data_IF_832796631918
#
_entry.id   IF_832796631918
#
_cell.length_a   1.000
_cell.length_b   1.000
_cell.length_c   1.000
_cell.angle_alpha   90.00
_cell.angle_beta   90.00
_cell.angle_gamma   90.00
#
_symmetry.space_group_name_H-M   'P 1'
#
loop_
_entity.id
_entity.type
_entity.pdbx_description
1 polymer ?
#
# COMPACT_ATOMS: atom_id res chain seq x y z
N UNK A 1 39.21 0.33 10.74
CA UNK A 1 38.12 1.00 11.23
C UNK A 1 38.53 0.33 12.72
N UNK A 2 38.14 1.36 13.65
CA UNK A 2 38.81 1.38 15.17
C UNK A 2 38.07 0.40 15.95
N UNK A 3 38.19 -0.61 16.93
CA UNK A 3 37.62 -1.39 17.90
C UNK A 3 36.44 -0.30 18.40
N UNK A 4 36.50 1.09 18.71
CA UNK A 4 35.73 1.96 19.59
C UNK A 4 34.29 2.13 18.50
N UNK A 5 34.76 2.49 16.82
CA UNK A 5 33.97 2.58 15.80
C UNK A 5 33.19 1.26 15.97
N UNK A 6 33.45 0.16 16.04
CA UNK A 6 32.88 -1.11 15.95
C UNK A 6 31.65 -1.50 16.61
N UNK A 7 32.46 -1.30 17.94
CA UNK A 7 31.35 -1.26 19.06
C UNK A 7 30.17 -0.67 18.84
N UNK A 8 30.44 0.93 18.28
CA UNK A 8 29.31 1.69 18.36
C UNK A 8 28.63 1.54 17.17
N UNK A 9 28.43 0.91 15.87
CA UNK A 9 27.82 0.06 14.95
C UNK A 9 27.16 -1.08 15.44
N UNK A 10 27.72 -1.65 16.42
CA UNK A 10 27.37 -3.18 16.64
C UNK A 10 25.74 -2.16 18.02
N UNK A 11 26.02 -1.29 18.52
CA UNK A 11 25.18 -0.69 19.67
C UNK A 11 24.19 -0.39 18.45
N UNK A 12 24.30 0.10 17.79
CA UNK A 12 22.98 1.10 16.92
C UNK A 12 22.40 0.00 15.92
N UNK A 13 22.90 -1.06 15.75
CA UNK A 13 22.66 -2.20 15.00
C UNK A 13 21.51 -2.75 15.86
N UNK A 14 22.30 -3.18 16.87
CA UNK A 14 21.43 -3.67 17.51
C UNK A 14 20.32 -3.14 18.14
N UNK A 15 20.11 -2.09 18.71
CA UNK A 15 19.39 -1.00 19.45
C UNK A 15 18.00 -1.10 18.31
N UNK A 16 18.92 -0.45 16.96
CA UNK A 16 17.54 0.02 15.69
C UNK A 16 16.57 -1.64 15.43
N UNK A 17 17.34 -2.50 15.39
CA UNK A 17 16.88 -3.55 15.01
C UNK A 17 15.86 -4.64 15.93
N UNK A 18 16.03 -4.15 17.64
CA UNK A 18 15.50 -4.77 18.12
C UNK A 18 14.64 -3.72 18.47
N UNK A 19 13.95 -2.66 18.46
CA UNK A 19 13.36 -1.60 18.51
C UNK A 19 12.29 -1.56 17.45
N UNK A 20 12.53 -2.04 16.31
CA UNK A 20 11.02 -2.04 14.95
C UNK A 20 10.97 -3.86 15.10
N UNK A 21 12.02 -4.98 15.37
CA UNK A 21 12.05 -6.13 14.98
C UNK A 21 9.97 -7.05 14.95
N UNK A 22 9.36 -6.24 16.42
CA UNK A 22 8.13 -6.59 16.53
C UNK A 22 7.00 -6.23 15.35
N UNK A 23 7.64 -5.09 15.16
CA UNK A 23 6.47 -4.26 14.31
C UNK A 23 6.51 -4.84 12.87
N UNK A 24 8.05 -5.12 12.65
CA UNK A 24 8.18 -5.63 11.47
C UNK A 24 7.76 -7.24 11.16
N UNK A 25 7.97 -7.75 12.51
CA UNK A 25 7.70 -8.96 12.09
C UNK A 25 5.83 -9.42 11.83
N UNK A 26 5.00 -8.24 12.86
CA UNK A 26 3.50 -7.99 12.22
C UNK A 26 3.27 -7.93 10.82
N UNK A 27 4.16 -6.08 10.26
CA UNK A 27 3.99 -6.38 8.49
C UNK A 27 4.35 -7.33 8.25
N UNK A 28 5.28 -8.00 7.94
CA UNK A 28 5.71 -9.19 7.31
C UNK A 28 4.70 -10.15 7.14
N UNK A 29 4.46 -10.56 8.86
CA UNK A 29 3.38 -11.63 8.75
C UNK A 29 1.90 -11.19 8.04
N UNK A 30 1.37 -9.93 8.13
CA UNK A 30 0.46 -9.64 7.76
C UNK A 30 0.41 -9.15 6.25
N UNK A 31 1.72 -8.62 5.43
CA UNK A 31 2.11 -8.42 3.68
C UNK A 31 1.70 -9.38 3.56
N UNK A 32 2.32 -10.95 3.87
CA UNK A 32 2.12 -12.26 3.17
C UNK A 32 1.09 -12.39 2.36
N UNK A 33 -0.03 -12.48 3.08
CA UNK A 33 -1.32 -12.83 2.41
C UNK A 33 -2.17 -11.10 1.71
N UNK A 34 -1.73 -9.93 2.23
CA UNK A 34 -2.04 -8.92 1.27
C UNK A 34 -1.76 -9.18 -0.06
N UNK A 35 -0.24 -9.61 -0.27
CA UNK A 35 0.49 -9.53 -2.17
C UNK A 35 -0.83 -10.45 -2.76
N UNK A 36 -1.43 -11.45 -2.04
CA UNK A 36 -2.41 -12.74 -2.38
C UNK A 36 -3.81 -11.83 -2.73
N UNK A 37 -4.04 -10.79 -2.12
CA UNK A 37 -5.42 -10.61 -2.03
C UNK A 37 -6.11 -10.66 -3.11
N UNK A 38 -6.00 -10.32 -4.13
CA UNK A 38 -6.73 -10.48 -4.94
C UNK A 38 -7.30 -11.93 -5.56
N UNK A 39 -6.05 -12.72 -5.57
CA UNK A 39 -6.35 -14.25 -5.93
C UNK A 39 -7.07 -14.86 -4.51
N UNK A 40 -7.00 -14.31 -3.12
CA UNK A 40 -8.04 -14.79 -2.19
C UNK A 40 -9.38 -14.51 -2.36
N UNK A 41 -9.67 -13.11 -2.81
CA UNK A 41 -10.56 -12.36 -2.90
C UNK A 41 -11.91 -13.44 -4.34
N UNK A 42 -10.67 -13.77 -5.29
CA UNK A 42 -11.62 -14.69 -6.56
C UNK A 42 -11.66 -16.25 -6.16
N UNK A 43 -10.51 -16.10 -4.97
CA UNK A 43 -11.15 -17.99 -4.84
C UNK A 43 -11.96 -18.46 -3.57
N UNK A 44 -12.30 -17.24 -2.63
CA UNK A 44 -12.89 -17.76 -1.51
C UNK A 44 -14.34 -16.94 -1.53
N UNK A 45 -14.16 -15.78 -2.29
CA UNK A 45 -15.73 -14.99 -2.88
C UNK A 45 -16.03 -15.02 -4.07
N UNK A 46 -15.78 -15.33 -5.03
CA UNK A 46 -15.89 -15.30 -6.33
C UNK A 46 -16.22 -14.21 -6.88
N UNK A 47 -16.74 -13.85 -8.08
CA UNK A 47 -16.27 -12.96 -8.95
C UNK A 47 -18.20 -13.07 -9.36
N UNK A 48 -18.80 -11.99 -8.72
CA UNK A 48 -20.27 -11.96 -8.93
C UNK A 48 -20.96 -11.02 -10.23
N UNK A 49 -20.03 -10.33 -10.99
CA UNK A 49 -20.23 -9.32 -11.83
C UNK A 49 -21.14 -10.34 -13.42
N UNK A 50 -21.91 -9.33 -13.58
CA UNK A 50 -23.22 -10.48 -14.69
C UNK A 50 -22.33 -10.04 -16.07
N UNK A 51 -22.79 -11.67 -16.56
CA UNK A 51 -22.06 -11.56 -17.65
C UNK A 51 -22.06 -10.68 -19.07
N UNK A 52 -20.79 -10.05 -19.57
CA UNK A 52 -21.83 -8.98 -20.28
C UNK A 52 -22.05 -9.38 -22.21
N UNK A 53 -22.87 -8.68 -22.96
CA UNK A 53 -23.27 -8.60 -24.02
C UNK A 53 -22.34 -9.00 -25.14
N UNK A 54 -22.32 -10.37 -25.76
CA UNK A 54 -21.45 -10.66 -26.38
C UNK A 54 -21.97 -9.72 -27.92
N UNK A 55 -20.99 -8.90 -28.08
CA UNK A 55 -21.01 -7.92 -29.15
C UNK A 55 -19.71 -8.58 -30.33
N UNK A 56 -19.49 -8.05 -31.57
CA UNK A 56 -18.72 -8.08 -32.63
C UNK A 56 -17.13 -7.41 -32.00
N UNK A 57 -16.02 -7.83 -32.22
CA UNK A 57 -15.05 -7.33 -31.85
C UNK A 57 -14.48 -5.80 -32.86
N UNK A 58 -14.10 -4.71 -31.31
CA UNK A 58 -14.13 -3.77 -31.63
C UNK A 58 -15.62 -2.38 -31.97
N UNK A 59 -16.54 -3.17 -31.56
CA UNK A 59 -17.64 -2.60 -31.19
C UNK A 59 -17.55 -1.04 -30.42
N UNK A 60 -17.49 0.05 -31.12
CA UNK A 60 -17.42 1.58 -30.31
C UNK A 60 -17.73 1.50 -29.05
N UNK A 61 -17.20 2.20 -28.24
CA UNK A 61 -17.93 2.75 -26.72
C UNK A 61 -19.14 3.53 -26.99
N UNK A 62 -20.16 3.54 -26.19
CA UNK A 62 -21.63 4.69 -26.46
C UNK A 62 -20.92 5.67 -25.93
N UNK A 63 -21.43 6.92 -26.36
CA UNK A 63 -21.08 8.25 -25.90
C UNK A 63 -21.47 8.08 -24.05
N UNK A 64 -20.56 8.59 -23.75
CA UNK A 64 -20.56 8.55 -21.86
C UNK A 64 -22.16 9.66 -22.06
N UNK A 65 -22.27 10.60 -22.80
CA UNK A 65 -23.65 11.68 -22.70
C UNK A 65 -25.00 10.48 -22.61
N UNK A 66 -24.91 9.69 -23.11
CA UNK A 66 -26.17 8.56 -23.34
C UNK A 66 -26.39 7.80 -22.32
N UNK A 67 -25.08 7.38 -21.53
CA UNK A 67 -25.13 7.03 -19.99
C UNK A 67 -25.31 7.91 -18.84
N UNK A 68 -25.06 8.87 -18.73
CA UNK A 68 -25.21 10.50 -18.00
C UNK A 68 -26.43 10.31 -18.15
N UNK A 69 -27.35 10.84 -19.05
CA UNK A 69 -28.80 10.71 -19.32
C UNK A 69 -29.84 10.05 -19.12
N UNK A 70 -29.17 8.45 -19.18
CA UNK A 70 -29.98 7.21 -18.74
C UNK A 70 -30.08 6.90 -17.16
N UNK A 71 -28.60 7.47 -16.75
CA UNK A 71 -28.79 7.32 -14.85
C UNK A 71 -29.16 8.71 -14.57
N UNK A 72 -29.70 9.61 -15.04
CA UNK A 72 -30.35 10.82 -14.80
C UNK A 72 -32.21 10.63 -14.81
N UNK A 73 -32.41 9.43 -15.83
CA UNK A 73 -33.84 9.13 -16.13
C UNK A 73 -34.56 7.95 -15.23
N UNK A 74 -33.52 7.26 -14.83
CA UNK A 74 -33.60 6.36 -13.23
C UNK A 74 -33.85 6.59 -12.63
N UNK A 75 -33.07 8.10 -12.36
CA UNK A 75 -33.10 9.04 -10.87
C UNK A 75 -32.94 10.58 -11.09
N UNK A 76 -34.64 10.74 -11.47
CA UNK A 76 -34.37 12.26 -11.63
C UNK A 76 -34.47 12.71 -10.97
N UNK A 77 -34.85 12.86 -9.51
CA UNK A 77 -34.02 13.70 -8.39
C UNK A 77 -33.08 13.64 -7.86
N UNK A 78 -31.72 13.39 -8.21
CA UNK A 78 -30.35 12.64 -7.76
C UNK A 78 -29.46 13.54 -8.89
N UNK A 79 -28.40 13.87 -8.02
CA UNK A 79 -27.18 14.39 -8.73
C UNK A 79 -26.01 13.11 -9.45
N UNK A 80 -25.76 14.05 -10.22
CA UNK A 80 -24.60 12.47 -10.74
C UNK A 80 -22.95 13.46 -9.73
N UNK A 81 -22.46 12.44 -9.12
CA UNK A 81 -21.26 12.87 -8.44
C UNK A 81 -20.26 12.41 -9.60
N UNK A 82 -19.80 11.51 -9.62
CA UNK A 82 -19.17 10.87 -10.67
C UNK A 82 -19.18 10.08 -11.91
N UNK A 83 -18.10 9.52 -12.84
CA UNK A 83 -18.71 8.79 -13.59
C UNK A 83 -16.70 8.41 -14.05
N UNK A 84 -16.90 6.91 -13.88
CA UNK A 84 -15.43 6.22 -13.97
C UNK A 84 -15.48 4.53 -14.93
N UNK A 85 -15.17 5.02 -16.17
CA UNK A 85 -15.02 3.99 -17.43
C UNK A 85 -13.71 3.07 -16.71
N UNK A 86 -14.59 1.46 -16.65
CA UNK A 86 -13.33 0.70 -16.26
C UNK A 86 -12.22 0.51 -16.77
N UNK A 87 -10.88 -0.36 -16.42
CA UNK A 87 -9.66 -0.33 -17.02
C UNK A 87 -9.89 -1.31 -17.90
N UNK A 88 -10.33 -2.40 -16.72
CA UNK A 88 -10.38 -4.15 -17.63
C UNK A 88 -11.59 -4.51 -18.09
N UNK A 89 -12.69 -4.04 -17.83
CA UNK A 89 -13.89 -4.47 -18.21
C UNK A 89 -14.97 -3.36 -19.09
N UNK A 90 -15.45 -3.68 -19.88
CA UNK A 90 -16.59 -2.75 -20.91
C UNK A 90 -17.58 -2.37 -19.87
N UNK A 91 -17.26 -1.51 -19.02
CA UNK A 91 -18.58 -1.07 -18.22
C UNK A 91 -17.68 0.65 -17.49
N UNK A 92 -18.92 1.07 -17.41
CA UNK A 92 -19.36 2.22 -16.52
C UNK A 92 -19.80 2.56 -15.32
N UNK A 93 -19.32 3.35 -14.47
CA UNK A 93 -19.77 3.48 -13.20
C UNK A 93 -20.21 4.59 -12.83
N UNK A 94 -21.57 4.99 -13.03
CA UNK A 94 -21.71 6.01 -12.81
C UNK A 94 -22.66 6.27 -11.37
N UNK A 95 -21.50 7.17 -10.07
CA UNK A 95 -22.10 7.33 -9.31
C UNK A 95 -23.52 8.18 -8.79
N UNK A 96 -24.09 8.49 -7.90
CA UNK A 96 -25.40 9.59 -7.77
C UNK A 96 -25.60 9.47 -6.63
N UNK A 97 -25.79 11.05 -6.32
CA UNK A 97 -27.05 11.35 -4.41
C UNK A 97 -28.09 11.95 -4.76
N UNK A 98 -28.81 12.16 -3.59
CA UNK A 98 -29.89 12.68 -3.36
C UNK A 98 -29.11 14.39 -3.74
N UNK A 99 -28.04 14.71 -3.33
CA UNK A 99 -27.46 15.90 -3.06
C UNK A 99 -25.73 16.08 -2.74
N UNK A 100 -25.34 17.12 -2.78
CA UNK A 100 -23.81 17.55 -2.26
C UNK A 100 -24.27 17.26 -0.60
N UNK A 101 -25.09 18.31 -0.37
CA UNK A 101 -25.68 18.45 1.87
C UNK A 101 -26.02 16.99 1.92
N UNK A 102 -26.52 15.81 1.40
CA UNK A 102 -27.06 14.65 1.88
C UNK A 102 -25.42 13.74 2.04
N UNK A 103 -24.81 13.94 0.93
CA UNK A 103 -23.41 13.24 1.24
C UNK A 103 -22.56 14.13 2.17
N UNK A 104 -22.39 14.92 2.35
CA UNK A 104 -21.58 16.16 3.38
C UNK A 104 -22.68 15.57 4.95
N UNK A 105 -23.80 15.90 5.17
CA UNK A 105 -24.51 14.83 6.13
C UNK A 105 -23.84 14.04 6.86
N UNK A 106 -24.20 12.67 5.64
CA UNK A 106 -23.51 11.27 5.76
C UNK A 106 -21.75 11.50 6.73
N UNK A 107 -21.38 12.62 6.40
CA UNK A 107 -20.02 12.36 7.36
C UNK A 107 -20.45 12.76 8.85
N UNK A 108 -21.25 12.74 9.09
CA UNK A 108 -21.94 13.44 10.74
C UNK A 108 -22.69 11.89 11.39
N UNK A 109 -22.84 10.65 10.21
CA UNK A 109 -23.51 9.71 10.34
C UNK A 109 -23.28 8.29 10.04
N UNK A 110 -22.78 7.31 10.95
CA UNK A 110 -21.94 5.98 10.16
C UNK A 110 -22.54 5.30 10.02
N UNK A 111 -24.02 5.33 9.57
CA UNK A 111 -25.09 3.93 8.92
C UNK A 111 -25.57 4.71 8.13
N UNK A 112 -25.70 6.29 7.74
CA UNK A 112 -26.16 6.76 6.75
C UNK A 112 -24.91 6.78 5.14
N UNK A 113 -25.61 6.18 4.16
CA UNK A 113 -25.28 6.29 2.65
C UNK A 113 -26.05 6.95 2.25
N UNK A 114 -26.11 7.92 1.96
CA UNK A 114 -27.20 8.40 0.67
C UNK A 114 -26.53 8.16 -0.82
N UNK A 115 -25.27 8.08 -0.73
CA UNK A 115 -24.98 7.68 -2.43
C UNK A 115 -24.80 6.47 -2.59
N UNK A 116 -24.91 6.56 -4.29
CA UNK A 116 -25.28 4.81 -5.14
C UNK A 116 -24.67 4.99 -6.26
N UNK A 117 -24.44 3.82 -6.74
CA UNK A 117 -23.58 3.96 -8.23
C UNK A 117 -24.67 2.88 -8.93
N UNK A 118 -24.53 2.85 -10.40
CA UNK A 118 -24.76 2.26 -11.64
C UNK A 118 -23.73 1.74 -12.55
N UNK A 119 -23.56 0.43 -12.50
CA UNK A 119 -22.73 -0.19 -13.11
C UNK A 119 -23.59 -0.44 -15.15
N UNK A 120 -23.05 0.53 -15.66
CA UNK A 120 -23.62 -0.08 -17.14
C UNK A 120 -22.59 -0.71 -17.90
N UNK A 121 -22.90 -1.34 -18.95
CA UNK A 121 -21.67 -1.81 -19.88
C UNK A 121 -21.53 -0.89 -21.32
N UNK A 122 -20.35 -0.39 -21.56
CA UNK A 122 -19.83 1.11 -21.89
C UNK A 122 -20.45 0.88 -23.15
N UNK A 123 -20.16 -0.24 -24.25
CA UNK A 123 -20.46 -0.42 -25.35
C UNK A 123 -22.22 -0.27 -25.63
N UNK A 124 -23.34 -0.89 -25.28
CA UNK A 124 -24.65 -0.92 -25.20
C UNK A 124 -25.08 0.04 -24.29
N UNK A 125 -24.89 0.65 -23.14
CA UNK A 125 -25.54 2.00 -22.21
C UNK A 125 -26.41 0.77 -21.56
N UNK A 126 -26.41 -0.96 -21.61
CA UNK A 126 -27.52 -0.97 -20.61
C UNK A 126 -26.95 -1.23 -19.50
N UNK A 127 -28.04 -1.16 -18.15
CA UNK A 127 -27.78 -1.65 -16.62
C UNK A 127 -27.16 -2.70 -16.66
N UNK A 128 -26.20 -3.04 -16.26
CA UNK A 128 -25.32 -4.12 -15.78
C UNK A 128 -26.23 -4.65 -14.03
N UNK A 129 -25.52 -3.64 -13.27
CA UNK A 129 -25.84 -3.91 -11.79
C UNK A 129 -26.35 -2.37 -11.45
N UNK A 130 -27.01 -2.38 -9.93
CA UNK A 130 -27.02 -0.99 -9.21
C UNK A 130 -26.74 -1.90 -8.49
N UNK A 131 -25.97 -0.54 -7.33
CA UNK A 131 -25.89 -1.31 -5.67
C UNK A 131 -27.37 -0.23 -5.40
N UNK A 132 -27.95 -1.64 -4.41
CA UNK A 132 -28.92 -1.07 -3.92
C UNK A 132 -28.82 0.17 -3.23
N UNK A 133 -30.36 1.18 -3.02
CA UNK A 133 -30.56 1.88 -1.63
C UNK A 133 -30.10 1.73 -0.31
N UNK A 134 -29.66 3.13 0.28
CA UNK A 134 -29.76 3.00 1.67
C UNK A 134 -30.02 1.72 2.46
N UNK A 135 -31.12 1.15 2.22
CA UNK A 135 -32.28 0.14 3.22
C UNK A 135 -31.82 -1.52 3.11
N UNK A 136 -31.08 -1.52 1.81
CA UNK A 136 -30.80 -3.06 1.54
C UNK A 136 -29.98 -3.66 3.21
N UNK A 137 -30.04 -5.02 3.30
CA UNK A 137 -29.02 -5.47 4.40
C UNK A 137 -27.87 -5.25 4.04
N UNK A 138 -27.05 -5.18 5.02
CA UNK A 138 -25.33 -5.13 4.53
C UNK A 138 -24.98 -6.21 3.70
N UNK A 139 -23.98 -6.69 3.02
CA UNK A 139 -23.64 -7.98 2.88
C UNK A 139 -22.92 -8.69 4.04
N UNK A 140 -23.43 -9.46 4.37
CA UNK A 140 -22.95 -10.61 5.29
C UNK A 140 -21.53 -10.14 4.91
N UNK A 141 -20.74 -9.75 6.00
CA UNK A 141 -19.17 -10.09 5.80
C UNK A 141 -19.06 -11.33 5.98
N UNK A 142 -18.22 -11.28 4.61
CA UNK A 142 -17.50 -12.81 4.71
C UNK A 142 -16.47 -13.36 5.79
N UNK A 143 -15.89 -13.96 5.88
CA UNK A 143 -15.11 -14.54 6.74
C UNK A 143 -13.55 -14.03 5.83
N UNK A 144 -13.22 -14.38 4.99
CA UNK A 144 -12.30 -13.51 3.99
C UNK A 144 -11.95 -12.21 4.14
N UNK A 145 -13.48 -11.58 3.98
CA UNK A 145 -13.13 -9.65 4.29
C UNK A 145 -12.66 -9.52 5.15
N UNK A 146 -13.29 -10.40 6.83
CA UNK A 146 -12.78 -9.83 7.93
C UNK A 146 -10.90 -10.00 8.26
N UNK A 147 -10.91 -11.16 7.49
CA UNK A 147 -9.48 -11.92 7.61
C UNK A 147 -8.10 -10.59 7.20
N UNK A 148 -8.53 -10.45 5.43
CA UNK A 148 -8.12 -9.11 4.48
C UNK A 148 -8.12 -8.11 5.62
N UNK A 149 -9.13 -7.89 6.49
CA UNK A 149 -9.48 -6.54 6.82
C UNK A 149 -8.70 -6.28 7.88
N UNK A 150 -8.28 -7.49 8.43
CA UNK A 150 -7.25 -7.17 10.08
C UNK A 150 -6.11 -7.40 9.01
N UNK A 151 -5.54 -8.01 8.32
CA UNK A 151 -4.46 -8.12 7.95
C UNK A 151 -4.12 -6.49 7.20
N UNK A 152 -5.08 -5.92 7.05
CA UNK A 152 -4.83 -4.40 6.29
C UNK A 152 -4.56 -3.56 7.28
N UNK A 153 -5.32 -3.59 8.05
CA UNK A 153 -5.51 -2.51 9.42
C UNK A 153 -4.01 -2.77 9.89
N UNK A 154 -3.95 -4.12 10.53
CA UNK A 154 -2.42 -4.41 11.22
C UNK A 154 -1.68 -3.71 10.63
N UNK A 155 -1.60 -4.25 9.48
CA UNK A 155 -0.41 -4.18 8.03
C UNK A 155 0.12 -2.50 8.33
N UNK A 156 -1.19 -1.62 8.04
CA UNK A 156 -1.14 -0.23 7.75
C UNK A 156 -1.34 0.63 8.60
N UNK A 157 -1.60 0.38 9.66
CA UNK A 157 -2.01 1.49 10.84
C UNK A 157 -2.21 1.00 12.16
N UNK A 158 -1.81 -0.62 12.66
CA UNK A 158 -2.12 -0.96 13.92
C UNK A 158 -3.28 -0.65 14.59
N UNK A 159 -4.18 -0.44 14.06
CA UNK A 159 -5.79 -0.06 13.93
C UNK A 159 -6.23 1.24 14.66
N UNK A 160 -4.94 2.19 15.13
CA UNK A 160 -4.37 3.54 15.47
C UNK A 160 -4.37 4.53 14.28
N UNK A 161 -5.32 4.08 12.84
CA UNK A 161 -5.19 5.28 11.95
C UNK A 161 -4.57 6.06 11.52
N UNK A 162 -4.04 7.41 11.38
CA UNK A 162 -2.75 8.38 10.98
C UNK A 162 -2.01 8.25 12.30
N UNK A 163 -2.26 8.62 13.52
CA UNK A 163 -1.05 7.94 14.39
C UNK A 163 -0.06 6.74 13.97
N UNK A 164 -0.91 5.68 14.31
CA UNK A 164 -0.19 3.99 13.42
C UNK A 164 0.16 3.98 12.05
N UNK A 165 -0.10 4.63 11.39
CA UNK A 165 0.56 4.87 9.81
C UNK A 165 2.25 5.69 9.99
N UNK A 166 1.78 6.70 10.87
CA UNK A 166 3.24 7.58 11.11
C UNK A 166 4.26 6.59 12.00
N UNK A 167 3.66 5.79 12.95
CA UNK A 167 4.49 5.21 14.01
C UNK A 167 5.41 4.25 12.89
N UNK A 168 4.51 3.50 12.16
CA UNK A 168 4.92 2.40 11.05
C UNK A 168 6.29 2.96 10.40
N UNK A 169 5.56 4.22 10.12
CA UNK A 169 6.88 4.79 8.92
C UNK A 169 7.96 5.45 9.80
N UNK A 170 8.00 5.31 11.01
CA UNK A 170 9.08 5.85 11.85
C UNK A 170 9.95 4.61 12.24
N UNK A 171 9.44 3.42 12.15
CA UNK A 171 9.79 1.83 12.71
C UNK A 171 10.28 1.33 11.12
N UNK A 172 9.70 1.87 10.52
CA UNK A 172 10.35 1.42 8.88
C UNK A 172 11.83 2.39 8.37
N UNK A 173 11.93 3.93 8.97
CA UNK A 173 13.16 4.59 9.13
C UNK A 173 13.98 3.66 9.99
N UNK A 174 13.67 3.20 11.37
CA UNK A 174 14.56 2.59 11.83
C UNK A 174 15.50 1.46 11.22
N UNK A 175 14.33 0.78 10.86
CA UNK A 175 14.61 -0.87 10.08
C UNK A 175 15.58 -0.47 8.61
N UNK A 176 15.12 0.74 8.50
CA UNK A 176 16.48 1.40 7.15
C UNK A 176 17.81 1.43 8.08
N UNK A 177 17.44 1.80 9.56
CA UNK A 177 19.20 2.31 9.87
C UNK A 177 19.33 0.67 10.51
N UNK A 178 18.95 -0.19 10.48
CA UNK A 178 19.09 -1.15 10.81
C UNK A 178 19.83 -2.12 9.88
N UNK A 179 19.55 -1.96 8.90
CA UNK A 179 19.44 -2.77 7.53
C UNK A 179 21.42 -1.75 7.18
N UNK A 180 20.89 -0.90 7.02
CA UNK A 180 23.14 -0.32 6.94
C UNK A 180 23.85 -0.14 7.51
N UNK A 181 23.67 -0.23 8.98
CA UNK A 181 24.45 -0.41 10.26
C UNK A 181 24.65 -2.12 10.06
N UNK A 182 23.70 -3.09 10.06
CA UNK A 182 24.05 -4.40 9.56
C UNK A 182 25.10 -4.62 8.71
N UNK A 183 24.64 -4.10 7.17
CA UNK A 183 25.93 -4.08 6.29
C UNK A 183 27.17 -3.96 6.53
N UNK A 184 27.39 -2.32 7.32
CA UNK A 184 28.88 -2.41 8.32
C UNK A 184 29.22 -3.60 8.74
N UNK A 185 28.29 -3.92 9.22
CA UNK A 185 28.82 -5.00 10.90
C UNK A 185 29.26 -6.28 9.83
N UNK A 186 28.50 -6.63 8.79
CA UNK A 186 28.39 -8.18 7.86
C UNK A 186 29.94 -7.47 7.34
N UNK A 187 30.53 -6.51 6.61
CA UNK A 187 31.39 -6.35 6.63
C UNK A 187 32.67 -6.96 6.80
N UNK A 188 32.41 -6.53 8.21
CA UNK A 188 33.85 -7.10 9.33
C UNK A 188 33.71 -8.15 9.65
N UNK A 189 32.42 -8.82 9.84
CA UNK A 189 32.61 -10.28 10.50
C UNK A 189 32.82 -11.13 9.23
N UNK A 190 32.59 -10.99 7.94
CA UNK A 190 32.86 -12.08 7.11
C UNK A 190 33.91 -11.86 6.19
N UNK A 191 34.66 -11.07 6.51
CA UNK A 191 36.11 -10.51 5.83
C UNK A 191 36.69 -11.66 5.67
N UNK A 192 36.79 -12.78 6.48
CA UNK A 192 37.76 -13.98 6.26
C UNK A 192 36.82 -15.12 6.01
N UNK A 193 35.80 -15.06 5.66
CA UNK A 193 35.03 -16.16 5.40
C UNK A 193 34.37 -16.41 3.94
N UNK A 194 34.24 -17.52 3.41
CA UNK A 194 33.61 -17.40 1.75
C UNK A 194 32.31 -17.09 2.53
N UNK A 195 31.50 -16.80 0.98
CA UNK A 195 30.16 -15.72 1.11
C UNK A 195 29.54 -17.57 0.96
N UNK A 196 28.32 -17.73 1.77
CA UNK A 196 27.68 -18.88 2.56
C UNK A 196 27.85 -19.57 3.62
N UNK A 197 29.26 -19.36 4.12
CA UNK A 197 29.77 -20.38 5.26
C UNK A 197 28.89 -20.24 6.50
N UNK A 198 28.10 -21.35 6.84
CA UNK A 198 27.51 -21.50 8.16
C UNK A 198 27.84 -22.42 8.83
N UNK A 199 28.75 -22.19 9.79
CA UNK A 199 29.29 -23.45 10.87
C UNK A 199 28.32 -24.16 12.10
N UNK A 200 28.31 -24.98 11.59
CA UNK A 200 27.58 -26.04 12.21
C UNK A 200 27.91 -26.76 13.07
N UNK A 201 29.36 -26.73 13.17
CA UNK A 201 30.19 -27.81 14.20
C UNK A 201 30.97 -27.01 15.43
N UNK A 202 30.07 -25.97 15.64
CA UNK A 202 30.12 -25.28 17.40
C UNK A 202 29.30 -24.85 17.72
N UNK A 203 29.32 -23.91 19.23
CA UNK A 203 28.04 -23.96 19.96
C UNK A 203 26.82 -23.04 18.73
N UNK A 204 25.74 -23.61 19.28
CA UNK A 204 24.65 -23.09 18.62
C UNK A 204 23.97 -21.68 18.20
N UNK A 205 24.94 -20.63 19.03
CA UNK A 205 24.65 -19.71 18.73
C UNK A 205 25.48 -19.35 17.98
N UNK A 206 26.36 -19.47 17.47
CA UNK A 206 27.51 -19.20 16.23
C UNK A 206 26.45 -19.31 15.04
N UNK A 207 26.01 -20.77 14.85
CA UNK A 207 25.43 -21.54 13.93
C UNK A 207 24.47 -20.29 13.07
N UNK A 208 23.33 -19.78 14.38
CA UNK A 208 22.38 -18.45 14.57
C UNK A 208 23.35 -17.68 14.12
N UNK A 209 24.21 -16.73 14.50
CA UNK A 209 24.80 -15.43 13.52
C UNK A 209 25.22 -16.11 12.66
N UNK A 210 25.70 -17.18 11.62
CA UNK A 210 26.30 -17.02 10.89
C UNK A 210 24.80 -16.97 9.77
N UNK A 211 23.76 -18.18 10.33
CA UNK A 211 22.74 -17.60 9.46
C UNK A 211 22.37 -16.28 9.01
N UNK A 212 21.51 -15.57 10.57
CA UNK A 212 21.35 -14.14 10.85
C UNK A 212 21.91 -13.29 9.46
N UNK A 213 23.53 -13.52 9.56
CA UNK A 213 24.56 -12.86 8.37
C UNK A 213 23.89 -13.40 7.22
N UNK A 214 24.33 -14.46 6.89
CA UNK A 214 23.99 -15.21 5.34
C UNK A 214 22.41 -14.83 5.00
N UNK A 215 21.28 -15.05 5.78
CA UNK A 215 19.97 -14.78 5.34
C UNK A 215 20.07 -13.14 5.42
N UNK A 216 20.28 -12.29 6.13
CA UNK A 216 19.91 -10.82 5.90
C UNK A 216 20.60 -10.31 4.87
N UNK A 217 21.67 -10.85 4.41
CA UNK A 217 22.47 -10.35 3.52
C UNK A 217 22.26 -10.64 2.20
N UNK A 218 21.45 -12.11 2.34
CA UNK A 218 20.78 -12.49 0.85
C UNK A 218 19.48 -11.87 0.71
N UNK A 219 19.49 -10.76 1.47
CA UNK A 219 17.85 -10.25 1.46
C UNK A 219 17.89 -8.72 1.43
N UNK A 220 19.50 -8.36 1.62
CA UNK A 220 19.43 -6.83 1.42
C UNK A 220 19.22 -6.11 1.02
N UNK A 221 19.41 -6.10 -0.46
CA UNK A 221 18.60 -5.10 -1.61
C UNK A 221 16.98 -5.24 -1.10
N UNK A 222 16.53 -6.31 -1.44
CA UNK A 222 15.28 -6.46 -1.28
C UNK A 222 14.82 -5.71 0.25
N UNK A 223 15.26 -6.19 1.35
CA UNK A 223 14.96 -5.59 2.82
C UNK A 223 14.95 -3.82 2.41
N UNK A 224 15.63 -3.70 1.79
CA UNK A 224 16.19 -2.08 1.66
C UNK A 224 14.93 -1.50 0.86
N UNK A 225 14.83 -2.28 -0.19
CA UNK A 225 13.94 -1.19 -1.34
C UNK A 225 12.55 -1.36 -0.47
N UNK A 226 12.06 -2.21 -0.26
CA UNK A 226 10.76 -2.63 0.18
C UNK A 226 10.55 -1.86 1.49
N UNK A 227 11.61 -1.96 2.30
CA UNK A 227 11.64 -1.25 4.13
C UNK A 227 11.49 0.41 3.42
N UNK A 228 12.45 0.90 2.53
CA UNK A 228 12.25 2.24 2.29
C UNK A 228 11.03 2.62 1.84
N UNK A 229 11.03 1.62 1.03
CA UNK A 229 9.43 2.49 0.32
C UNK A 229 8.00 2.19 0.89
N UNK A 230 8.07 1.13 1.94
CA UNK A 230 7.22 1.18 3.09
C UNK A 230 7.20 2.36 3.59
N UNK A 231 8.51 2.64 4.22
CA UNK A 231 8.56 4.16 5.04
C UNK A 231 7.87 5.10 4.36
N UNK A 232 8.49 5.38 3.01
CA UNK A 232 7.63 6.42 2.03
C UNK A 232 6.05 6.34 2.04
N UNK A 233 5.63 5.10 1.81
CA UNK A 233 4.47 4.95 1.54
C UNK A 233 3.40 5.38 2.88
N UNK A 234 4.25 5.83 3.80
CA UNK A 234 3.64 6.12 4.91
C UNK A 234 3.11 7.61 5.58
N UNK A 235 4.13 7.93 4.54
CA UNK A 235 4.28 9.39 4.16
C UNK A 235 3.20 9.86 3.21
N UNK A 236 1.92 9.04 2.71
CA UNK A 236 1.03 9.33 1.64
C UNK A 236 0.06 10.42 2.25
N UNK A 237 -0.50 10.21 3.76
CA UNK A 237 -2.02 11.21 3.65
C UNK A 237 -0.70 12.18 4.14
N UNK A 238 -0.13 12.72 5.00
CA UNK A 238 0.58 13.97 5.58
C UNK A 238 1.17 14.52 3.71
N UNK A 239 1.89 14.16 2.87
CA UNK A 239 2.15 14.41 1.33
C UNK A 239 0.77 14.54 0.80
N UNK A 240 -0.15 13.82 0.35
CA UNK A 240 -1.19 14.49 -0.37
C UNK A 240 -2.09 15.52 0.57
N UNK A 241 -2.62 15.60 1.86
CA UNK A 241 -2.64 17.16 2.87
C UNK A 241 -1.71 17.83 2.72
N UNK A 242 -0.65 18.14 2.23
CA UNK A 242 0.44 19.33 1.54
C UNK A 242 -0.16 19.66 0.41
N UNK A 243 0.16 18.87 -1.02
CA UNK A 243 -0.51 19.17 -1.90
C UNK A 243 -1.94 19.62 -1.40
N UNK A 244 -2.59 19.06 -1.55
CA UNK A 244 -4.14 19.78 -1.03
C UNK A 244 -4.15 21.15 -0.84
N UNK A 245 -3.64 21.45 0.29
CA UNK A 245 -3.12 22.92 0.50
C UNK A 245 -2.47 24.01 0.53
N UNK A 246 -1.51 23.58 -0.39
CA UNK A 246 -0.61 24.44 -1.14
C UNK A 246 -1.44 24.27 -2.99
N UNK A 247 -0.88 23.32 -3.79
CA UNK A 247 -1.17 23.57 -5.04
C UNK A 247 -2.82 23.37 -5.31
N UNK A 248 -3.05 22.47 -4.59
CA UNK A 248 -4.46 22.60 -4.97
C UNK A 248 -5.65 24.16 -4.75
N UNK A 249 -5.36 24.17 -3.74
CA UNK A 249 -5.93 25.28 -3.15
C UNK A 249 -5.76 26.60 -3.76
N UNK A 250 -4.62 26.70 -4.01
CA UNK A 250 -3.57 28.12 -5.41
C UNK A 250 -4.60 27.78 -6.37
N UNK A 251 -4.92 26.32 -7.18
CA UNK A 251 -5.06 26.24 -8.01
C UNK A 251 -6.42 26.46 -8.27
N UNK A 252 -7.14 25.93 -7.53
CA UNK A 252 -9.19 27.01 -7.20
C UNK A 252 -9.29 27.74 -6.22
N UNK A 253 -8.57 28.87 -6.13
CA UNK A 253 -9.02 30.22 -5.62
C UNK A 253 -9.00 30.81 -6.39
N UNK A 254 -9.07 31.10 -7.76
CA UNK A 254 -10.27 32.01 -9.00
C UNK A 254 -11.56 31.87 -8.38
N UNK A 255 -11.64 30.32 -8.00
CA UNK A 255 -13.03 29.60 -8.57
C UNK A 255 -13.72 29.21 -7.13
N UNK A 256 -13.14 29.35 -5.73
CA UNK A 256 -13.61 29.10 -4.68
C UNK A 256 -15.31 30.01 -4.53
N UNK A 257 -15.40 30.96 -4.69
CA UNK A 257 -16.51 31.58 -4.02
C UNK A 257 -17.94 31.78 -5.68
N UNK A 258 -16.91 30.68 -6.85
CA UNK A 258 -18.55 31.08 -7.54
C UNK A 258 -19.66 29.92 -7.40
N UNK A 259 -20.67 29.90 -7.61
CA UNK A 259 -21.86 29.28 -7.31
C UNK A 259 -21.46 27.62 -8.08
N UNK A 260 -22.00 26.23 -7.37
CA UNK A 260 -21.89 25.21 -8.34
C UNK A 260 -23.30 25.36 -9.27
N UNK A 261 -22.77 25.37 -10.12
CA UNK A 261 -23.75 25.25 -11.32
C UNK A 261 -24.87 24.32 -11.35
N UNK A 262 -26.38 24.29 -11.97
CA UNK A 262 -27.18 23.20 -11.79
C UNK A 262 -26.72 22.09 -12.87
N UNK A 263 -26.78 20.70 -12.47
CA UNK A 263 -26.73 19.84 -13.27
C UNK A 263 -27.23 19.79 -14.64
N UNK A 264 -28.41 20.26 -14.99
CA UNK A 264 -29.27 20.49 -16.50
C UNK A 264 -28.65 21.11 -17.00
N UNK A 265 -27.79 22.34 -16.90
CA UNK A 265 -27.17 23.31 -17.49
C UNK A 265 -25.37 22.60 -18.03
N UNK A 266 -25.13 21.80 -17.59
CA UNK A 266 -23.36 21.55 -17.87
C UNK A 266 -23.22 21.11 -19.37
N UNK A 267 -22.17 20.96 -19.74
CA UNK A 267 -21.05 20.75 -21.22
C UNK A 267 -20.84 19.31 -20.73
N UNK A 268 -21.35 18.61 -21.94
CA UNK A 268 -20.74 17.17 -22.31
C UNK A 268 -19.86 16.43 -21.66
N UNK A 269 -20.11 15.58 -20.85
CA UNK A 269 -18.59 14.18 -20.56
C UNK A 269 -18.07 13.77 -21.46
N UNK A 270 -19.04 13.67 -22.24
CA UNK A 270 -17.77 12.62 -23.60
C UNK A 270 -17.06 13.75 -23.95
N UNK A 271 -17.39 15.10 -24.27
CA UNK A 271 -16.70 16.08 -24.88
C UNK A 271 -15.60 16.75 -23.63
N UNK A 272 -15.80 16.40 -22.61
CA UNK A 272 -14.96 16.61 -21.28
C UNK A 272 -13.66 15.54 -20.91
N UNK A 273 -13.69 14.40 -21.29
CA UNK A 273 -13.44 13.07 -21.57
C UNK A 273 -12.39 13.40 -22.67
N UNK A 274 -12.81 13.81 -23.86
CA UNK A 274 -12.16 13.97 -25.11
C UNK A 274 -11.13 15.19 -25.12
N UNK A 275 -11.30 16.66 -24.12
CA UNK A 275 -10.74 17.76 -23.88
C UNK A 275 -9.51 16.61 -23.27
N UNK A 276 -9.64 16.23 -21.86
CA UNK A 276 -8.66 16.04 -21.14
C UNK A 276 -7.87 14.85 -21.69
N UNK A 277 -8.09 14.05 -22.62
CA UNK A 277 -7.33 13.17 -23.38
C UNK A 277 -6.64 13.96 -24.34
N UNK A 278 -6.67 14.58 -24.73
CA UNK A 278 -6.27 16.10 -25.60
C UNK A 278 -4.84 16.29 -24.33
N UNK A 279 -5.44 17.35 -23.76
CA UNK A 279 -4.64 18.04 -22.73
C UNK A 279 -3.71 16.70 -21.95
N UNK A 280 -3.50 15.39 -21.66
CA UNK A 280 -2.45 15.02 -21.24
C UNK A 280 -2.28 13.26 -22.06
N UNK A 281 -1.39 13.61 -23.13
CA UNK A 281 -1.37 12.66 -24.05
C UNK A 281 -0.03 12.02 -23.51
N UNK A 282 -0.62 10.74 -23.88
CA UNK A 282 0.08 9.12 -23.45
C UNK A 282 -0.70 9.26 -21.93
N UNK A 283 -1.64 9.22 -21.23
CA UNK A 283 -2.15 9.36 -20.52
C UNK A 283 -3.75 8.75 -20.78
N UNK A 284 -4.34 7.81 -19.68
CA UNK A 284 -5.53 6.93 -20.36
C UNK A 284 -6.57 8.57 -19.09
N UNK A 285 -7.78 8.38 -19.16
CA UNK A 285 -8.98 9.53 -19.01
C UNK A 285 -9.61 8.21 -18.05
N UNK A 286 -8.95 7.97 -16.45
CA UNK A 286 -9.89 7.51 -15.42
C UNK A 286 -11.31 7.55 -14.85
N UNK A 287 -11.66 8.36 -15.19
CA UNK A 287 -12.97 9.05 -14.35
C UNK A 287 -13.28 10.45 -14.37
N UNK A 288 -13.94 11.27 -14.22
CA UNK A 288 -14.63 12.43 -13.97
C UNK A 288 -15.39 12.54 -12.83
N UNK A 289 -15.17 14.07 -11.79
CA UNK A 289 -15.91 14.59 -10.72
C UNK A 289 -16.43 15.38 -11.38
N UNK A 290 -17.96 15.84 -10.95
CA UNK A 290 -18.57 16.68 -11.05
C UNK A 290 -18.30 17.92 -10.09
N UNK A 291 -18.34 19.20 -10.58
CA UNK A 291 -18.55 20.51 -9.99
C UNK A 291 -19.28 20.02 -8.68
N UNK A 292 -19.00 20.59 -7.57
CA UNK A 292 -19.25 20.67 -5.94
C UNK A 292 -18.80 19.75 -4.93
N UNK A 293 -17.99 18.97 -5.48
CA UNK A 293 -17.89 17.47 -4.41
C UNK A 293 -16.74 18.48 -3.32
N UNK A 294 -16.96 17.72 -2.51
CA UNK A 294 -15.68 18.26 -1.00
C UNK A 294 -14.52 18.23 -1.48
N UNK A 295 -14.05 18.18 -2.37
CA UNK A 295 -12.60 18.66 -2.66
C UNK A 295 -12.31 18.67 -4.20
N UNK A 296 -13.58 19.29 -5.33
CA UNK A 296 -13.34 19.45 -6.44
C UNK A 296 -13.45 20.86 -6.00
N UNK A 297 -13.85 20.85 -7.67
CA UNK A 297 -13.76 22.82 -8.17
C UNK A 297 -15.54 22.95 -8.05
N UNK A 298 -16.14 24.16 -7.98
CA UNK A 298 -17.21 24.47 -7.76
C UNK A 298 -17.68 24.36 -9.63
N UNK A 299 -17.03 24.71 -10.30
CA UNK A 299 -17.40 24.84 -11.57
C UNK A 299 -16.77 24.04 -12.51
N UNK A 300 -15.71 23.19 -12.07
CA UNK A 300 -15.17 22.33 -12.94
C UNK A 300 -15.60 21.04 -12.83
N UNK A 301 -15.51 20.00 -14.36
CA UNK A 301 -15.30 19.07 -14.00
C UNK A 301 -14.00 18.06 -13.72
N UNK A 302 -13.71 17.58 -12.95
CA UNK A 302 -12.07 16.90 -12.51
C UNK A 302 -12.44 15.76 -13.27
N UNK A 303 -11.14 15.52 -13.98
CA UNK A 303 -10.71 14.32 -14.80
C UNK A 303 -9.69 14.22 -14.53
N UNK A 304 -9.80 12.56 -13.63
CA UNK A 304 -7.97 11.92 -13.29
C UNK A 304 -7.98 11.26 -14.66
N UNK A 305 -6.69 11.49 -15.17
CA UNK A 305 -6.20 10.75 -15.65
C UNK A 305 -4.73 10.11 -15.70
N UNK A 306 -4.62 8.94 -16.10
CA UNK A 306 -3.23 8.22 -15.55
C UNK A 306 -2.02 7.64 -16.66
N UNK A 307 -1.04 7.49 -16.35
CA UNK A 307 -0.39 6.99 -17.66
C UNK A 307 -0.27 5.58 -18.21
N UNK A 308 -0.61 5.40 -19.29
CA UNK A 308 -0.84 4.80 -20.17
C UNK A 308 0.21 3.31 -20.19
N UNK A 309 0.92 3.08 -19.55
CA UNK A 309 2.45 2.36 -19.65
C UNK A 309 2.13 1.60 -17.74
N UNK A 310 3.02 0.27 -17.75
CA UNK A 310 2.67 0.02 -16.40
C UNK A 310 4.08 0.89 -15.24
N UNK A 311 5.13 1.51 -16.13
CA UNK A 311 5.63 2.10 -14.99
C UNK A 311 5.10 3.96 -14.36
N UNK A 312 3.96 4.13 -15.21
CA UNK A 312 3.34 5.51 -14.97
C UNK A 312 1.99 5.20 -14.68
N UNK A 313 1.23 3.47 -14.30
CA UNK A 313 0.63 3.61 -14.06
C UNK A 313 -0.03 4.05 -12.83
N UNK A 314 0.89 4.72 -12.18
CA UNK A 314 -0.05 5.01 -10.64
C UNK A 314 0.33 6.93 -11.04
N UNK A 315 0.86 7.38 -11.65
CA UNK A 315 1.01 8.97 -12.10
C UNK A 315 0.00 9.71 -12.33
N UNK A 316 -1.10 9.86 -11.70
CA UNK A 316 -1.45 10.79 -12.40
C UNK A 316 -1.47 12.06 -12.51
N UNK A 317 -2.68 12.63 -13.42
CA UNK A 317 -2.56 14.30 -13.49
C UNK A 317 -4.01 14.55 -13.91
N UNK A 318 -4.79 15.27 -12.50
CA UNK A 318 -5.81 16.42 -12.28
C UNK A 318 -5.78 16.90 -14.02
N UNK A 319 -7.21 17.12 -14.80
CA UNK A 319 -7.55 18.09 -15.77
C UNK A 319 -8.64 18.62 -15.06
N UNK A 320 -8.65 19.97 -15.38
CA UNK A 320 -9.97 20.77 -15.10
C UNK A 320 -10.41 20.98 -16.32
N UNK A 321 -11.56 20.67 -16.46
CA UNK A 321 -12.33 21.12 -17.43
C UNK A 321 -13.65 21.99 -16.74
N UNK A 322 -14.05 23.21 -17.40
CA UNK A 322 -14.75 24.30 -17.09
C UNK A 322 -16.46 23.20 -16.77
N UNK A 323 -17.09 23.40 -16.60
CA UNK A 323 -18.13 22.20 -16.74
C UNK A 323 -19.82 22.97 -17.71
N UNK A 324 -19.48 24.49 -17.60
CA UNK A 324 -20.22 24.98 -18.06
C UNK A 324 -20.06 25.67 -19.70
N UNK A 325 -18.54 25.66 -20.16
CA UNK A 325 -18.48 25.96 -21.17
C UNK A 325 -17.61 24.16 -22.07
N UNK A 326 -17.46 23.19 -21.27
CA UNK A 326 -16.06 22.31 -22.04
C UNK A 326 -15.41 22.39 -22.21
N UNK A 327 -14.88 23.81 -21.79
CA UNK A 327 -13.23 24.39 -22.11
C UNK A 327 -12.11 24.01 -20.76
N UNK A 328 -11.33 23.71 -21.51
CA UNK A 328 -10.26 23.37 -20.73
C UNK A 328 -9.52 24.52 -19.85
N UNK A 329 -9.31 24.35 -18.47
CA UNK A 329 -8.69 25.57 -17.59
C UNK A 329 -7.34 24.86 -17.52
N UNK A 330 -7.11 23.91 -17.44
CA UNK A 330 -6.04 23.54 -17.20
C UNK A 330 -5.37 21.87 -16.81
N UNK A 331 -3.99 21.58 -17.23
CA UNK A 331 -3.65 20.09 -16.49
C UNK A 331 -2.60 20.27 -15.68
N UNK A 332 -2.57 19.60 -14.34
CA UNK A 332 -2.07 20.19 -13.29
C UNK A 332 -1.24 18.42 -13.03
N UNK A 333 -0.17 18.18 -13.20
CA UNK A 333 1.14 16.90 -12.80
C UNK A 333 1.23 17.34 -11.44
N UNK A 334 1.05 16.00 -10.89
CA UNK A 334 1.30 15.81 -9.90
C UNK A 334 3.07 15.84 -9.04
N UNK A 335 3.01 17.04 -8.38
CA UNK A 335 4.30 17.45 -7.61
C UNK A 335 5.58 16.55 -7.94
N UNK A 336 6.63 16.69 -7.41
CA UNK A 336 7.94 15.35 -7.42
C UNK A 336 7.60 14.97 -6.58
N UNK A 337 7.70 14.63 -5.51
CA UNK A 337 7.44 14.20 -3.91
C UNK A 337 6.30 13.28 -4.25
N UNK A 338 5.34 13.55 -4.66
CA UNK A 338 3.97 12.67 -4.59
C UNK A 338 4.20 11.60 -5.85
N UNK A 339 4.91 12.06 -7.03
CA UNK A 339 5.44 11.12 -8.27
C UNK A 339 6.48 10.17 -7.63
N UNK A 340 7.43 10.46 -6.54
CA UNK A 340 8.37 9.78 -5.94
C UNK A 340 7.32 8.61 -5.25
N UNK A 341 6.75 9.47 -4.67
CA UNK A 341 6.18 8.41 -3.69
C UNK A 341 5.15 7.28 -4.58
N UNK A 342 4.16 7.73 -5.62
CA UNK A 342 3.43 7.05 -6.54
C UNK A 342 4.50 5.49 -7.19
N UNK A 343 5.43 6.55 -7.82
CA UNK A 343 6.59 5.41 -8.42
C UNK A 343 7.72 4.57 -7.06
N UNK A 344 7.43 5.01 -5.77
CA UNK A 344 7.58 4.03 -4.43
C UNK A 344 6.85 2.52 -5.02
N UNK A 345 5.52 3.06 -4.69
CA UNK A 345 4.80 1.91 -4.42
C UNK A 345 4.66 0.67 -5.01
N UNK A 346 5.08 0.08 -5.83
CA UNK A 346 4.85 -0.55 -7.17
C UNK A 346 5.99 -1.63 -6.49
N UNK A 347 7.98 -1.58 -6.25
CA UNK A 347 8.92 -1.49 -5.35
C UNK A 347 8.64 -2.17 -4.27
N UNK A 348 6.94 -1.61 -3.65
CA UNK A 348 6.92 -1.99 -1.89
C UNK A 348 6.03 -3.17 -2.01
N UNK A 349 4.84 -3.41 -3.60
CA UNK A 349 3.62 -4.24 -3.16
C UNK A 349 4.20 -5.46 -4.22
N UNK A 350 5.42 -5.06 -5.13
CA UNK A 350 5.78 -6.59 -5.95
C UNK A 350 5.27 -6.67 -7.24
N UNK A 351 3.78 -5.63 -7.46
CA UNK A 351 2.46 -6.11 -8.20
C UNK A 351 2.89 -5.89 -9.94
N UNK A 352 4.00 -5.52 -10.09
CA UNK A 352 4.40 -4.94 -11.55
C UNK A 352 5.07 -6.07 -12.41
N UNK A 353 5.22 -7.01 -11.62
CA UNK A 353 5.78 -8.46 -12.57
C UNK A 353 5.19 -10.03 -12.52
N UNK A 354 3.83 -9.51 -12.03
CA UNK A 354 2.88 -10.59 -11.70
C UNK A 354 3.14 -11.64 -11.23
N UNK A 355 2.04 -13.00 -11.24
CA UNK A 355 2.79 -13.82 -10.46
C UNK A 355 3.74 -14.56 -10.13
N UNK A 356 4.93 -14.66 -10.72
CA UNK A 356 6.12 -14.62 -10.40
C UNK A 356 6.58 -13.93 -9.94
N UNK A 357 6.78 -12.82 -10.06
CA UNK A 357 7.05 -11.69 -8.91
C UNK A 357 6.18 -11.64 -7.03
N UNK A 358 5.82 -11.90 -7.32
CA UNK A 358 4.69 -11.91 -6.10
C UNK A 358 4.95 -12.98 -5.64
N UNK A 359 5.60 -14.07 -6.24
CA UNK A 359 5.77 -15.62 -5.29
C UNK A 359 7.13 -15.31 -5.38
N UNK A 360 8.43 -14.63 -5.54
CA UNK A 360 9.83 -14.31 -5.17
C UNK A 360 9.73 -13.03 -4.09
N UNK A 361 8.44 -12.00 -4.21
CA UNK A 361 8.42 -11.25 -2.84
C UNK A 361 8.01 -12.24 -1.58
N UNK A 362 6.54 -13.08 -1.44
CA UNK A 362 6.49 -14.01 -0.81
C UNK A 362 7.55 -14.73 0.04
N UNK A 363 8.79 -15.30 -1.11
CA UNK A 363 9.39 -16.38 0.04
C UNK A 363 10.84 -15.27 -0.04
N UNK A 364 10.91 -13.92 -0.27
CA UNK A 364 11.90 -13.14 0.62
C UNK A 364 11.85 -12.53 1.73
N UNK A 365 10.51 -12.23 1.89
CA UNK A 365 9.34 -12.08 2.52
C UNK A 365 9.55 -13.05 4.13
N UNK A 366 9.32 -13.88 3.85
CA UNK A 366 10.06 -15.64 4.55
C UNK A 366 11.31 -15.71 5.26
N UNK A 367 12.19 -15.11 4.12
CA UNK A 367 13.02 -15.22 4.75
C UNK A 367 13.65 -14.36 5.81
N UNK A 368 12.99 -13.01 5.57
CA UNK A 368 12.80 -11.96 6.32
C UNK A 368 12.41 -12.29 7.33
N UNK A 369 11.46 -13.00 7.88
CA UNK A 369 10.53 -13.38 8.90
C UNK A 369 12.08 -14.27 9.60
N UNK A 370 12.30 -15.28 9.01
CA UNK A 370 13.24 -15.70 9.62
C UNK A 370 14.53 -15.24 9.81
N UNK A 371 15.25 -13.81 9.47
CA UNK A 371 16.05 -13.27 9.72
C UNK A 371 15.99 -12.44 11.16
N UNK A 372 14.18 -11.87 11.34
CA UNK A 372 14.15 -11.46 12.18
C UNK A 372 13.73 -12.07 13.57
N UNK A 373 13.21 -13.19 13.14
CA UNK A 373 13.31 -14.50 14.50
C UNK A 373 14.79 -14.78 14.84
N UNK A 374 15.71 -14.93 14.27
CA UNK A 374 17.07 -15.27 14.47
C UNK A 374 17.75 -14.66 15.41
N UNK A 375 17.18 -12.67 14.65
CA UNK A 375 17.85 -11.65 15.31
C UNK A 375 17.26 -11.51 17.25
N UNK A 376 16.27 -12.06 17.27
CA UNK A 376 15.72 -12.39 18.55
C UNK A 376 16.04 -13.45 19.41
N UNK A 377 16.62 -15.06 18.91
CA UNK A 377 16.80 -15.86 19.16
C UNK A 377 18.56 -15.67 19.93
N UNK A 378 19.34 -14.91 19.20
CA UNK A 378 20.55 -14.11 18.93
C UNK A 378 20.59 -13.46 20.49
N UNK A 379 20.07 -12.67 20.50
CA UNK A 379 20.12 -11.75 21.88
C UNK A 379 19.30 -12.27 22.76
N UNK A 380 18.23 -13.44 22.92
CA UNK A 380 17.68 -13.50 24.45
C UNK A 380 18.49 -14.69 24.41
N UNK A 381 19.27 -15.38 24.10
CA UNK A 381 20.73 -16.06 24.24
C UNK A 381 21.71 -15.72 24.83
N UNK A 382 22.16 -14.43 24.30
CA UNK A 382 23.38 -13.83 24.77
C UNK A 382 22.30 -13.18 26.32
N UNK A 383 21.29 -12.67 26.82
CA UNK A 383 20.71 -12.69 27.90
C UNK A 383 21.04 -13.84 28.79
N UNK A 384 20.65 -15.21 28.30
CA UNK A 384 20.50 -16.07 29.37
C UNK A 384 22.21 -16.71 30.11
N UNK A 385 23.15 -15.82 28.94
CA UNK A 385 24.45 -16.73 29.71
C UNK A 385 24.60 -15.46 30.35
N UNK A 386 24.21 -14.10 30.25
CA UNK A 386 24.51 -12.64 31.16
C UNK A 386 23.54 -13.07 32.62
N UNK A 387 22.53 -14.04 32.53
CA UNK A 387 22.07 -14.29 33.39
C UNK A 387 22.35 -14.96 34.22
N UNK A 388 22.10 -16.54 33.55
CA UNK A 388 23.04 -17.68 34.05
C UNK A 388 24.52 -17.32 34.91
N UNK A 389 25.42 -16.43 34.17
CA UNK A 389 26.65 -16.25 35.46
C UNK A 389 26.27 -15.05 35.84
N UNK A 390 25.43 -14.67 36.05
CA UNK A 390 24.83 -13.96 37.60
C UNK A 390 24.32 -14.47 38.41
N UNK A 391 23.41 -15.27 38.13
CA UNK A 391 22.86 -16.40 39.13
C UNK A 391 24.02 -17.67 39.86
N UNK A 392 24.89 -17.93 38.98
CA UNK A 392 25.99 -18.87 39.56
C UNK A 392 26.92 -17.69 40.23
N UNK A 393 27.17 -16.53 40.01
CA UNK A 393 27.73 -15.69 40.99
C UNK A 393 27.42 -14.95 42.17
N UNK A 394 25.49 -15.53 42.17
CA UNK A 394 24.93 -15.65 43.46
C UNK A 394 25.04 -17.23 44.19
N UNK A 395 25.57 -18.35 43.74
CA UNK A 395 25.44 -19.54 44.46
C UNK A 395 24.42 -20.18 43.76
N UNK A 396 23.81 -20.11 42.55
CA UNK A 396 22.72 -20.84 42.30
C UNK A 396 23.73 -21.76 41.35
N UNK A 397 23.04 -23.37 41.51
CA UNK A 397 23.61 -24.38 40.78
C UNK A 397 22.13 -24.74 39.60
N UNK A 398 22.90 -24.19 38.38
CA UNK A 398 21.87 -24.49 37.07
C UNK A 398 22.48 -25.73 35.55
N UNK A 399 21.23 -26.41 35.92
CA UNK A 399 21.57 -27.62 35.11
C UNK A 399 22.42 -27.34 33.49
N UNK A 400 23.52 -27.85 33.70
CA UNK A 400 24.27 -27.44 32.24
C UNK A 400 23.48 -28.23 30.93
N UNK A 401 22.27 -29.14 30.75
CA UNK A 401 22.09 -30.03 30.17
C UNK A 401 21.30 -29.25 28.46
N UNK A 402 21.47 -27.85 28.64
CA UNK A 402 21.13 -26.84 27.53
C UNK A 402 22.03 -26.15 26.46
N UNK A 403 23.02 -26.00 26.71
CA UNK A 403 24.12 -25.22 26.44
C UNK A 403 25.71 -25.02 26.08
N UNK A 404 26.72 -26.53 26.19
CA UNK A 404 27.78 -26.60 26.38
C UNK A 404 28.51 -27.73 25.19
N UNK A 405 29.22 -27.45 24.36
CA UNK A 405 29.68 -28.42 23.65
C UNK A 405 30.70 -29.41 24.26
N UNK A 406 30.49 -31.05 23.74
CA UNK A 406 31.26 -31.81 23.94
C UNK A 406 32.50 -31.41 24.04
N UNK A 407 32.99 -31.16 24.74
CA UNK A 407 34.86 -31.23 24.62
C UNK A 407 35.52 -32.74 24.82
N UNK A 408 34.87 -33.39 24.07
CA UNK A 408 36.04 -34.87 24.32
C UNK A 408 37.77 -34.19 24.63
N UNK A 409 37.95 -34.07 25.84
CA UNK A 409 39.18 -34.39 26.36
C UNK A 409 40.49 -34.44 25.94
N UNK A 410 41.28 -33.74 25.56
CA UNK A 410 42.72 -34.20 25.37
C UNK A 410 43.31 -33.77 27.08
N UNK A 411 44.11 -35.18 27.69
CA UNK A 411 44.70 -34.57 29.23
C UNK A 411 45.11 -35.79 29.29
N UNK A 412 46.25 -36.47 29.24
CA UNK A 412 46.93 -37.19 29.70
C UNK A 412 47.32 -37.71 31.21
N UNK A 413 47.49 -38.87 32.25
CA UNK A 413 48.09 -38.87 33.07
C UNK A 413 48.34 -39.58 34.14
N UNK A 414 49.16 -40.88 33.81
CA UNK A 414 50.04 -41.58 34.92
C UNK A 414 49.36 -41.97 35.93
N UNK A 415 49.03 -43.51 35.84
CA UNK A 415 49.94 -44.22 36.38
C UNK A 415 50.01 -45.97 35.85
#
# INVERSE_FOLDING_TARGET
MTTRTLRRWFVVHKWTSLVCTLFLLIVCVTGLPLLFSEQIWDTFVGDDDPPYEVLPPGTPNASLDVIVDKARALYPGQIITSVNPDDDEPAVLVSMAPSWQALKDDENYTDRHSGHWIKFDARTAKVLEQSRPTDAPKEPRTWTGIIMGICNRLHTSLFAYLPGRLFLGAMGGVFVASLVSGTVLYGRFMKRLPFGSVRTDRASRLTWLDLHNLLGTATLVWALVVGFTGFVNELQTPLFGLWRVTDVRQILRPYANLPVPSQDHLSSVQAAFDTAAKAAPGNEVTGLSFPGASFGSPVHYVLWTRGATPLRARLFTPVLVDARTGELTGAYPMPWYLRFLEISRPLHFGDYGGMPLKILWALLDVVVIGVLVSGLVLWAGKRKIATDARLRALGYDLDDAEGAPVSALTGEGAR
#
